data_IF_440791777526
#
_entry.id   IF_440791777526
#
_cell.length_a   1.000
_cell.length_b   1.000
_cell.length_c   1.000
_cell.angle_alpha   90.00
_cell.angle_beta   90.00
_cell.angle_gamma   90.00
#
_symmetry.space_group_name_H-M   'P 1'
#
loop_
_entity.id
_entity.type
_entity.pdbx_description
1 polymer ?
#
# COMPACT_ATOMS: atom_id res chain seq x y z
N UNK A 1 -12.55 -3.59 -8.53
CA UNK A 1 -12.26 -3.93 -7.49
C UNK A 1 -10.49 -4.65 -8.26
N UNK A 2 -9.15 -4.19 -7.23
CA UNK A 2 -7.58 -4.61 -7.83
C UNK A 2 -7.68 -6.11 -7.17
N UNK A 3 -7.79 -6.96 -7.77
CA UNK A 3 -7.33 -8.31 -7.07
C UNK A 3 -5.70 -8.12 -6.52
N UNK A 4 -5.77 -8.11 -5.13
CA UNK A 4 -3.98 -7.96 -4.56
C UNK A 4 -4.21 -9.57 -4.56
N UNK A 5 -2.71 -9.90 -5.51
CA UNK A 5 -2.92 -11.75 -5.06
C UNK A 5 -2.57 -12.13 -4.05
N UNK A 6 -1.69 -13.24 -3.94
CA UNK A 6 -1.02 -14.26 -2.55
C UNK A 6 -0.05 -13.09 -2.18
N UNK A 7 -0.89 -12.57 -1.16
CA UNK A 7 0.09 -11.18 0.04
C UNK A 7 -0.21 -10.04 -0.08
N UNK A 8 -0.93 -9.90 -0.71
CA UNK A 8 -1.99 -8.72 -0.83
C UNK A 8 -0.88 -7.35 -0.58
N UNK A 9 -1.07 -6.18 0.21
CA UNK A 9 -0.58 -5.05 0.42
C UNK A 9 0.89 -5.57 0.77
N UNK A 10 1.01 -6.21 1.83
CA UNK A 10 2.03 -6.43 2.23
C UNK A 10 3.25 -6.99 1.43
N UNK A 11 2.98 -7.72 0.48
CA UNK A 11 3.80 -7.75 -0.39
C UNK A 11 4.48 -6.92 -1.20
N UNK A 12 3.55 -5.88 -1.57
CA UNK A 12 3.62 -4.50 -2.30
C UNK A 12 4.49 -3.81 -1.31
N UNK A 13 4.56 -3.78 -0.18
CA UNK A 13 5.40 -2.77 1.05
C UNK A 13 6.71 -3.77 1.38
N UNK A 14 6.82 -4.61 0.93
CA UNK A 14 7.97 -5.44 0.74
C UNK A 14 9.04 -5.18 -0.64
N UNK A 15 8.26 -5.07 -1.50
CA UNK A 15 9.02 -4.97 -2.73
C UNK A 15 9.70 -3.04 -2.15
N UNK A 16 8.82 -2.30 -1.71
CA UNK A 16 9.48 -0.89 -1.75
C UNK A 16 10.39 -0.75 -1.00
N UNK A 17 10.54 -1.76 0.12
CA UNK A 17 11.74 -2.13 1.41
C UNK A 17 12.92 -2.68 0.66
N UNK A 18 12.76 -3.33 -0.35
CA UNK A 18 14.21 -4.48 -0.62
C UNK A 18 14.42 -3.34 -1.99
N UNK A 19 14.77 -1.93 -1.52
CA UNK A 19 15.71 -1.12 -2.47
C UNK A 19 16.98 -1.68 -2.65
N UNK A 20 17.98 -2.91 -2.47
CA UNK A 20 19.08 -3.32 -2.67
C UNK A 20 18.69 -4.50 -3.55
N UNK A 21 19.66 -4.26 -5.00
CA UNK A 21 19.59 -5.09 -5.73
C UNK A 21 18.65 -5.95 -6.92
N UNK A 22 17.23 -6.00 -6.01
CA UNK A 22 16.25 -6.97 -6.66
C UNK A 22 16.69 -6.32 -8.16
N UNK A 23 16.33 -7.13 -9.28
CA UNK A 23 16.09 -7.42 -10.93
C UNK A 23 14.73 -6.63 -10.97
N UNK A 24 13.90 -6.78 -10.10
CA UNK A 24 12.65 -5.99 -10.40
C UNK A 24 12.50 -4.13 -9.82
N UNK A 25 13.40 -4.10 -9.09
CA UNK A 25 13.56 -2.43 -9.23
C UNK A 25 13.28 -1.61 -10.57
N UNK A 26 13.82 -2.24 -11.43
CA UNK A 26 13.69 -1.42 -12.91
C UNK A 26 12.46 -2.08 -13.74
N UNK A 27 11.95 -2.84 -13.16
CA UNK A 27 10.77 -3.19 -13.87
C UNK A 27 9.71 -2.11 -13.71
N UNK A 28 9.92 -0.62 -14.93
CA UNK A 28 8.60 -0.16 -15.24
C UNK A 28 7.34 0.15 -14.60
N UNK A 29 6.80 -0.07 -13.63
CA UNK A 29 5.73 0.34 -13.18
C UNK A 29 5.34 1.79 -12.62
N UNK A 30 4.47 2.07 -13.59
CA UNK A 30 4.07 3.48 -13.54
C UNK A 30 3.49 3.75 -12.57
N UNK A 31 3.77 5.56 -12.40
CA UNK A 31 2.82 5.80 -10.64
C UNK A 31 2.13 5.56 -9.99
N UNK A 32 0.58 5.02 -11.10
CA UNK A 32 -0.44 4.06 -11.15
C UNK A 32 -0.48 2.80 -10.17
N UNK A 33 0.19 2.27 -10.73
CA UNK A 33 0.70 0.65 -10.37
C UNK A 33 1.39 0.74 -8.93
N UNK A 34 2.44 1.52 -8.70
CA UNK A 34 3.07 1.48 -7.44
C UNK A 34 2.37 1.80 -6.05
N UNK A 35 1.36 3.00 -6.36
CA UNK A 35 0.48 3.32 -4.91
C UNK A 35 -0.57 2.75 -5.36
N UNK A 36 -1.28 2.11 -6.38
CA UNK A 36 -2.67 1.28 -6.18
C UNK A 36 -3.05 0.37 -5.30
N UNK A 37 -1.97 -0.28 -4.83
CA UNK A 37 -1.60 -1.82 -3.96
C UNK A 37 -1.24 -1.25 -2.16
N UNK A 38 -1.44 -0.31 -2.15
CA UNK A 38 -1.21 0.67 -0.79
C UNK A 38 -1.98 0.72 -0.13
N UNK A 39 -2.19 0.26 1.58
CA UNK A 39 -3.18 0.28 2.08
C UNK A 39 -3.73 1.52 1.78
N UNK A 40 -5.24 1.43 2.52
CA UNK A 40 -6.16 3.00 1.85
C UNK A 40 -6.52 3.06 3.56
N UNK A 41 -6.43 4.51 3.94
CA UNK A 41 -6.49 5.02 5.48
C UNK A 41 -8.08 4.82 6.07
N UNK A 42 -9.10 4.26 4.77
CA UNK A 42 -10.59 4.48 5.06
C UNK A 42 -10.53 2.73 5.11
N UNK A 43 -10.17 2.11 4.87
CA UNK A 43 -10.49 0.12 4.60
C UNK A 43 -9.48 -0.15 5.95
N UNK A 44 -8.04 0.31 6.06
CA UNK A 44 -7.22 -0.15 7.35
C UNK A 44 -7.84 0.90 8.21
N UNK A 45 -8.18 0.51 9.88
CA UNK A 45 -8.31 1.76 10.64
C UNK A 45 -6.96 2.23 11.59
N UNK A 46 -7.38 3.35 11.96
CA UNK A 46 -6.28 4.17 12.52
C UNK A 46 -5.03 3.84 13.51
N UNK A 47 -5.37 2.74 14.10
CA UNK A 47 -4.76 2.17 14.98
C UNK A 47 -3.50 0.75 14.99
N UNK A 48 -3.74 0.53 13.62
CA UNK A 48 -3.24 -0.84 13.09
C UNK A 48 -2.13 -0.49 12.88
N UNK A 49 -1.00 -1.24 13.44
CA UNK A 49 0.24 -1.26 12.55
C UNK A 49 0.51 -2.01 11.60
N UNK A 50 0.88 -1.32 10.35
CA UNK A 50 1.33 -1.90 8.76
C UNK A 50 2.74 -2.71 8.95
N UNK A 51 3.20 -1.79 9.24
CA UNK A 51 4.88 -2.37 9.26
C UNK A 51 5.35 -2.17 10.58
N UNK A 52 5.84 -3.20 10.97
CA UNK A 52 6.81 -2.58 12.58
C UNK A 52 8.11 -3.23 12.16
N UNK A 53 8.86 -2.20 12.80
CA UNK A 53 10.32 -2.10 12.56
C UNK A 53 11.06 -2.06 14.18
N UNK A 54 12.26 -2.09 13.95
CA UNK A 54 12.82 -1.44 15.93
C UNK A 54 12.67 -0.77 15.72
N UNK A 55 12.59 0.28 15.15
CA UNK A 55 12.70 1.77 15.74
C UNK A 55 11.77 2.23 15.88
N UNK A 56 10.16 1.96 14.79
CA UNK A 56 9.16 2.61 14.87
C UNK A 56 7.87 1.70 13.94
N UNK A 57 6.65 1.84 14.55
CA UNK A 57 5.28 1.28 14.13
C UNK A 57 4.77 1.68 13.25
N UNK A 58 4.49 1.96 11.65
CA UNK A 58 3.89 2.62 11.13
C UNK A 58 2.59 2.21 10.61
N UNK A 59 1.82 3.04 10.70
CA UNK A 59 -0.09 2.77 10.26
C UNK A 59 -0.11 3.14 9.31
N UNK A 60 -1.38 3.12 8.83
CA UNK A 60 -1.88 3.62 7.58
C UNK A 60 -1.48 5.25 7.65
N UNK A 61 -1.55 5.81 8.67
CA UNK A 61 -1.35 7.39 8.30
C UNK A 61 0.45 7.53 7.89
N UNK A 62 0.81 6.96 8.95
CA UNK A 62 2.29 6.94 8.44
C UNK A 62 2.92 6.68 6.87
N UNK A 63 1.70 5.99 6.37
CA UNK A 63 2.57 5.69 5.00
C UNK A 63 3.25 6.57 4.42
N UNK A 64 3.47 7.65 4.01
CA UNK A 64 4.23 8.74 3.54
C UNK A 64 5.52 8.98 4.51
N UNK A 65 5.69 8.72 5.90
CA UNK A 65 6.83 8.68 6.45
C UNK A 65 7.66 7.17 6.11
N UNK A 66 6.91 6.22 6.07
CA UNK A 66 7.81 4.85 5.45
C UNK A 66 8.33 5.01 3.81
N UNK A 67 7.15 5.78 3.26
CA UNK A 67 7.74 5.42 1.85
C UNK A 67 9.11 6.67 1.77
N UNK A 68 9.83 7.52 2.52
CA UNK A 68 10.65 8.42 2.88
C UNK A 68 11.79 7.35 3.45
N UNK A 69 11.16 6.70 4.31
CA UNK A 69 12.34 6.06 5.01
C UNK A 69 12.59 4.62 4.28
N UNK A 70 12.03 4.22 3.56
CA UNK A 70 12.57 3.24 2.10
C UNK A 70 13.34 4.15 1.13
N UNK A 71 13.64 5.01 1.70
CA UNK A 71 14.38 6.00 0.44
C UNK A 71 13.52 6.31 -1.25
N UNK A 72 12.53 6.33 -0.92
CA UNK A 72 11.56 6.87 -2.48
C UNK A 72 12.15 8.16 -2.39
N UNK A 73 12.60 8.75 -4.17
CA UNK A 73 12.64 9.83 -3.98
C UNK A 73 11.26 10.92 -4.14
N UNK A 74 11.86 12.34 -3.59
CA UNK A 74 10.95 13.28 -2.55
C UNK A 74 9.39 13.68 -3.92
N UNK A 75 9.97 13.53 -5.12
CA UNK A 75 9.32 13.59 -5.86
C UNK A 75 7.77 12.56 -6.06
N UNK A 76 8.08 11.31 -5.45
CA UNK A 76 7.60 10.13 -5.42
C UNK A 76 6.64 10.14 -4.79
N UNK A 77 6.94 10.82 -3.60
CA UNK A 77 5.98 10.64 -2.03
C UNK A 77 5.61 11.84 -2.40
N UNK A 78 5.66 13.17 -2.87
CA UNK A 78 5.01 14.03 -2.92
C UNK A 78 3.43 13.59 -4.39
N UNK A 79 4.10 12.79 -5.14
CA UNK A 79 2.98 12.28 -6.19
C UNK A 79 1.97 11.31 -5.52
N UNK A 80 2.18 10.41 -4.08
CA UNK A 80 1.76 9.58 -3.71
C UNK A 80 0.83 10.61 -2.48
N UNK A 81 1.24 11.62 -2.23
CA UNK A 81 0.57 12.76 -0.85
C UNK A 81 -0.12 13.11 -2.07
N UNK A 82 -0.59 13.56 -3.51
CA UNK A 82 -1.42 14.80 -4.01
C UNK A 82 -2.18 14.00 -5.33
N UNK A 83 -1.92 12.98 -5.18
CA UNK A 83 -2.59 11.82 -6.43
C UNK A 83 -2.92 10.82 -5.35
N UNK A 84 -2.37 9.57 -4.99
CA UNK A 84 -2.62 8.63 -4.74
C UNK A 84 -3.87 8.48 -3.67
N UNK A 85 -3.24 9.37 -2.98
CA UNK A 85 -3.81 9.06 -1.12
C UNK A 85 -5.45 9.63 -0.94
N UNK A 86 -5.67 10.96 -2.13
CA UNK A 86 -6.91 11.65 -2.43
C UNK A 86 -8.15 10.39 -2.84
N UNK A 87 -7.30 9.95 -4.38
CA UNK A 87 -8.39 8.69 -4.47
C UNK A 87 -8.51 7.52 -3.84
N UNK A 88 -7.77 7.06 -3.06
CA UNK A 88 -7.81 6.13 -2.10
C UNK A 88 -9.02 6.56 -0.88
N UNK A 89 -8.96 7.59 -0.67
CA UNK A 89 -9.55 8.08 0.56
C UNK A 89 -10.88 8.50 -0.02
N UNK A 90 -11.03 8.54 -1.24
CA UNK A 90 -12.56 9.17 -2.21
C UNK A 90 -13.08 7.92 -2.66
N UNK A 91 -12.69 6.77 -2.20
CA UNK A 91 -13.97 5.82 -3.06
C UNK A 91 -15.01 6.14 -2.80
N UNK A 92 -16.29 5.29 -3.64
CA UNK A 92 -17.64 5.92 -3.37
C UNK A 92 -18.69 4.92 -4.33
N UNK A 93 -19.60 4.19 -3.60
CA UNK A 93 -20.48 3.62 -4.51
C UNK A 93 -20.55 3.61 -5.68
N UNK A 94 -20.40 2.36 -6.55
CA UNK A 94 -21.24 2.98 -8.07
C UNK A 94 -22.67 3.24 -7.98
N UNK A 95 -23.29 4.07 -8.80
CA UNK A 95 -25.01 4.80 -8.71
C UNK A 95 -25.51 3.44 -9.21
N UNK A 96 -25.06 1.63 -9.63
CA UNK A 96 -25.24 0.74 -9.85
C UNK A 96 -25.15 -0.42 -9.56
N UNK A 97 -26.49 -1.13 -9.86
CA UNK A 97 -26.30 -2.41 -9.01
C UNK A 97 -24.90 -3.20 -9.23
N UNK A 98 -24.30 -3.57 -8.18
CA UNK A 98 -22.97 -4.35 -8.40
C UNK A 98 -23.06 -5.19 -7.58
N UNK A 99 -22.44 -6.51 -7.74
CA UNK A 99 -22.29 -7.47 -6.81
C UNK A 99 -20.81 -7.98 -6.73
N UNK A 100 -20.49 -7.69 -5.24
CA UNK A 100 -19.03 -7.63 -5.10
C UNK A 100 -18.62 -9.13 -4.73
N UNK A 101 -18.06 -10.05 -4.93
CA UNK A 101 -17.82 -11.27 -4.74
C UNK A 101 -15.82 -11.23 -4.24
N UNK A 102 -15.84 -11.42 -3.09
CA UNK A 102 -14.88 -10.95 -2.27
C UNK A 102 -14.33 -12.47 -1.64
N UNK A 103 -13.40 -12.99 -1.73
CA UNK A 103 -12.24 -14.52 -0.92
C UNK A 103 -12.50 -14.39 0.20
N UNK A 104 -12.85 -14.74 1.36
CA UNK A 104 -13.14 -14.90 2.54
C UNK A 104 -12.19 -15.88 3.05
N UNK A 105 -11.87 -16.26 4.51
CA UNK A 105 -11.25 -17.38 5.48
C UNK A 105 -9.87 -17.65 4.98
N UNK A 106 -9.21 -17.66 3.53
CA UNK A 106 -7.92 -17.94 3.21
C UNK A 106 -7.04 -16.99 4.06
N UNK A 107 -6.10 -17.52 5.14
CA UNK A 107 -5.37 -16.78 6.11
C UNK A 107 -4.25 -15.83 5.04
N UNK A 108 -4.64 -14.68 5.22
CA UNK A 108 -3.71 -13.47 4.87
C UNK A 108 -2.69 -12.31 5.88
N UNK A 109 -1.54 -11.99 5.12
CA UNK A 109 -0.73 -11.32 5.87
C UNK A 109 -1.18 -10.11 6.19
N UNK A 110 -1.38 -9.58 7.31
CA UNK A 110 -1.87 -8.65 7.80
C UNK A 110 -0.79 -7.30 7.89
N UNK A 111 0.35 -7.93 8.77
CA UNK A 111 1.29 -7.03 8.66
C UNK A 111 2.57 -7.12 8.26
N UNK A 112 3.56 -6.37 7.66
CA UNK A 112 5.10 -6.67 8.10
C UNK A 112 6.16 -6.41 9.08
N UNK A 113 6.84 -7.65 9.79
CA UNK A 113 7.66 -6.91 10.47
C UNK A 113 9.00 -7.32 10.31
N UNK A 114 9.96 -5.88 10.61
CA UNK A 114 11.19 -6.04 10.19
C UNK A 114 12.18 -6.55 11.60
#
# INVERSE_FOLDING_TARGET
MASTGAGGFVRSMQFLATTEGSSLSCTGRSFAIKFSLLPSPRAFGSDTPLVVTWDKNYTVHDMPEFLTTVSLPAYEVKLYKTRALPVAMNFKAPMVLATCINGASVPMTDKLVY
#
